data_IF_003651275208
#
_entry.id   IF_003651275208
#
_cell.length_a   1.000
_cell.length_b   1.000
_cell.length_c   1.000
_cell.angle_alpha   90.00
_cell.angle_beta   90.00
_cell.angle_gamma   90.00
#
_symmetry.space_group_name_H-M   'P 1'
#
loop_
_entity.id
_entity.type
_entity.pdbx_description
1 polymer ?
#
# COMPACT_ATOMS: atom_id res chain seq x y z
N UNK A 1 -7.40 -0.75 -12.98
CA UNK A 1 -6.91 0.43 -12.83
C UNK A 1 -5.79 -0.03 -11.27
N UNK A 2 -4.75 1.17 -11.52
CA UNK A 2 -3.63 0.72 -10.48
C UNK A 2 -4.33 1.15 -9.00
N UNK A 3 -4.43 0.42 -7.94
CA UNK A 3 -4.94 0.69 -6.52
C UNK A 3 -4.23 1.77 -5.84
N UNK A 4 -4.72 2.69 -6.07
CA UNK A 4 -3.73 3.80 -5.51
C UNK A 4 -3.79 3.61 -4.11
N UNK A 5 -2.32 3.58 -3.49
CA UNK A 5 -2.08 3.62 -2.38
C UNK A 5 -2.24 4.83 -1.24
N UNK A 6 -3.56 4.74 -0.69
CA UNK A 6 -4.16 5.89 0.19
C UNK A 6 -5.01 4.99 1.52
N UNK A 7 -4.61 5.50 2.63
CA UNK A 7 -5.37 5.58 3.70
C UNK A 7 -6.42 4.94 3.43
N UNK A 8 -7.39 6.13 2.98
CA UNK A 8 -8.78 6.19 2.69
C UNK A 8 -9.42 4.78 1.97
N UNK A 9 -8.59 4.58 0.39
CA UNK A 9 -8.73 3.13 -0.16
C UNK A 9 -8.35 1.87 0.74
N UNK A 10 -7.64 2.26 2.03
CA UNK A 10 -7.43 0.43 3.12
C UNK A 10 -8.66 0.70 3.63
N UNK A 11 -8.94 1.98 4.55
CA UNK A 11 -10.05 2.21 5.47
C UNK A 11 -11.45 1.60 4.56
N UNK A 12 -11.89 2.09 3.35
CA UNK A 12 -13.05 2.00 2.54
C UNK A 12 -13.26 0.44 2.62
N UNK A 13 -12.01 0.02 2.02
CA UNK A 13 -11.91 -1.82 2.08
C UNK A 13 -12.38 -2.81 3.24
N UNK A 14 -11.59 -2.43 4.51
CA UNK A 14 -12.13 -2.85 5.50
C UNK A 14 -13.49 -2.37 6.25
N UNK A 15 -13.85 -1.59 5.57
CA UNK A 15 -15.06 -0.86 6.56
C UNK A 15 -15.22 -0.02 7.60
N UNK A 16 -14.09 0.90 7.63
CA UNK A 16 -13.78 1.39 8.51
C UNK A 16 -13.22 3.24 7.81
N UNK A 17 -14.07 3.23 6.67
CA UNK A 17 -14.02 4.54 6.30
C UNK A 17 -14.22 5.39 8.03
N UNK A 18 -15.13 5.44 8.27
CA UNK A 18 -15.78 7.09 9.39
C UNK A 18 -14.68 7.19 10.33
N UNK A 19 -13.57 6.26 10.07
CA UNK A 19 -12.33 6.83 10.83
C UNK A 19 -11.21 7.73 10.07
N UNK A 20 -11.43 7.93 8.84
CA UNK A 20 -10.51 8.61 8.31
C UNK A 20 -9.97 9.62 8.75
N UNK A 21 -11.31 10.06 9.16
CA UNK A 21 -11.10 11.96 10.03
C UNK A 21 -10.17 12.33 11.01
N UNK A 22 -9.93 10.95 11.93
CA UNK A 22 -8.52 10.80 12.68
C UNK A 22 -7.23 10.45 11.89
N UNK A 23 -7.14 9.70 11.01
CA UNK A 23 -5.71 9.57 10.16
C UNK A 23 -5.40 10.87 9.48
N UNK A 24 -6.55 11.50 8.59
CA UNK A 24 -6.20 12.66 8.44
C UNK A 24 -5.81 13.79 9.47
N UNK A 25 -6.30 13.62 10.46
CA UNK A 25 -5.92 14.94 11.42
C UNK A 25 -4.76 14.77 12.03
N UNK A 26 -4.21 13.23 12.58
CA UNK A 26 -3.02 12.83 12.65
C UNK A 26 -1.84 13.21 11.48
N UNK A 27 -2.54 13.72 10.21
CA UNK A 27 -1.14 13.14 9.09
C UNK A 27 -0.86 11.92 8.86
N UNK A 28 -1.55 10.44 8.81
CA UNK A 28 -1.02 9.43 8.90
C UNK A 28 -0.99 9.15 7.17
N UNK A 29 0.52 8.38 6.53
CA UNK A 29 0.58 8.38 5.24
C UNK A 29 0.47 6.78 5.25
N UNK A 30 0.19 6.32 4.23
CA UNK A 30 0.01 4.73 4.03
C UNK A 30 1.52 4.15 4.28
N UNK A 31 2.46 4.61 4.10
CA UNK A 31 4.17 3.72 4.41
C UNK A 31 3.67 3.84 6.04
N UNK A 32 3.33 4.80 6.68
CA UNK A 32 3.39 5.12 8.76
C UNK A 32 2.66 3.94 8.88
N UNK A 33 1.34 3.53 8.02
CA UNK A 33 0.34 2.37 8.75
C UNK A 33 0.97 1.28 9.00
N UNK A 34 2.34 0.50 8.55
CA UNK A 34 2.84 -0.51 8.83
C UNK A 34 3.61 -0.40 10.03
N UNK A 35 3.62 0.71 10.68
CA UNK A 35 5.01 1.09 11.94
C UNK A 35 3.97 1.00 13.19
N UNK A 36 2.45 1.82 12.86
CA UNK A 36 1.74 1.79 14.31
C UNK A 36 1.82 1.04 14.78
N UNK A 37 1.95 0.99 16.07
CA UNK A 37 1.83 0.08 17.88
C UNK A 37 0.18 -0.20 17.75
N UNK A 38 -0.19 -0.81 18.41
CA UNK A 38 -1.71 -1.03 19.14
C UNK A 38 -1.96 0.01 19.78
N UNK A 39 -1.37 0.36 20.42
CA UNK A 39 -1.77 1.91 21.63
C UNK A 39 -2.09 2.84 20.50
N UNK A 40 -0.90 2.96 19.02
CA UNK A 40 -1.38 4.48 18.37
C UNK A 40 -2.63 4.02 17.74
N UNK A 41 -2.72 3.07 17.30
CA UNK A 41 -4.17 2.37 16.79
C UNK A 41 -5.19 2.49 17.50
N UNK A 42 -5.00 2.53 18.68
CA UNK A 42 -6.26 3.09 19.65
C UNK A 42 -6.37 4.37 19.89
N UNK A 43 -5.54 5.10 19.74
CA UNK A 43 -5.87 6.63 19.68
C UNK A 43 -6.49 7.26 18.65
N UNK A 44 -6.02 6.36 16.89
CA UNK A 44 -6.61 6.79 16.19
C UNK A 44 -8.02 5.82 15.83
N UNK A 45 -8.43 5.13 17.09
CA UNK A 45 -10.45 4.84 17.29
C UNK A 45 -10.22 3.29 16.63
N UNK A 46 -9.00 2.89 16.49
CA UNK A 46 -8.66 1.20 16.04
C UNK A 46 -8.78 0.45 17.01
N UNK A 47 -9.74 0.28 18.17
CA UNK A 47 -10.16 -0.28 19.44
C UNK A 47 -10.13 -2.23 19.13
N UNK A 48 -10.98 -2.28 18.59
CA UNK A 48 -11.16 -4.14 18.10
C UNK A 48 -10.27 -4.73 17.50
N UNK A 49 -9.26 -5.79 18.38
CA UNK A 49 -7.63 -6.30 17.80
C UNK A 49 -8.15 -7.49 16.52
N UNK A 50 -9.41 -7.15 16.11
CA UNK A 50 -10.14 -7.68 14.88
C UNK A 50 -9.88 -6.60 13.81
N UNK A 51 -10.36 -5.53 13.42
CA UNK A 51 -9.94 -4.34 12.71
C UNK A 51 -8.40 -3.89 13.09
N UNK A 52 -7.33 -3.81 13.88
CA UNK A 52 -6.39 -4.08 13.49
C UNK A 52 -5.68 -5.04 12.75
N UNK A 53 -5.91 -6.17 13.11
CA UNK A 53 -5.20 -7.49 12.32
C UNK A 53 -6.14 -7.19 10.51
N UNK A 54 -7.12 -7.00 10.82
CA UNK A 54 -7.67 -6.48 8.97
C UNK A 54 -6.51 -5.56 8.55
N UNK A 55 -6.40 -4.64 8.97
CA UNK A 55 -5.77 -3.04 8.80
C UNK A 55 -4.28 -3.87 7.91
N UNK A 56 -3.87 -4.05 9.35
CA UNK A 56 -2.43 -4.97 8.82
C UNK A 56 -2.01 -5.94 7.81
N UNK A 57 -2.94 -6.56 7.61
CA UNK A 57 -3.25 -7.62 6.01
C UNK A 57 -3.55 -6.56 5.11
N UNK A 58 -4.20 -5.60 5.13
CA UNK A 58 -4.55 -4.96 3.93
C UNK A 58 -3.64 -3.92 3.46
N UNK A 59 -2.65 -3.39 4.33
CA UNK A 59 -1.62 -2.43 4.06
C UNK A 59 -0.70 -3.53 3.49
N UNK A 60 -0.34 -5.02 3.85
CA UNK A 60 0.64 -5.45 3.46
C UNK A 60 -0.05 -5.91 2.45
N UNK A 61 -1.19 -6.67 1.73
CA UNK A 61 -1.58 -6.61 0.62
C UNK A 61 -1.25 -6.01 -0.43
N UNK A 62 -1.87 -4.40 -0.09
CA UNK A 62 -1.62 -3.05 -0.93
C UNK A 62 -0.25 -2.96 -1.43
N UNK A 63 0.54 -3.11 -0.12
CA UNK A 63 2.19 -2.89 -0.32
C UNK A 63 2.96 -3.73 -1.35
N UNK A 64 2.31 -5.35 -1.39
CA UNK A 64 3.02 -6.54 -1.88
C UNK A 64 2.57 -6.03 -3.58
N UNK A 65 1.21 -5.88 -3.99
CA UNK A 65 0.80 -6.00 -5.09
C UNK A 65 1.55 -4.59 -5.95
N UNK A 66 1.36 -3.62 -5.54
CA UNK A 66 2.27 -2.71 -5.82
C UNK A 66 4.02 -2.81 -6.34
N UNK A 67 4.57 -3.60 -5.03
CA UNK A 67 6.08 -4.32 -5.62
C UNK A 67 6.08 -4.93 -6.58
N UNK A 68 5.22 -5.64 -7.17
CA UNK A 68 5.37 -6.37 -7.98
C UNK A 68 4.90 -5.76 -9.20
N UNK A 69 3.93 -5.15 -9.11
CA UNK A 69 3.67 -4.09 -10.47
C UNK A 69 4.84 -3.29 -11.00
N UNK A 70 5.57 -2.98 -10.02
CA UNK A 70 6.75 -2.09 -10.28
C UNK A 70 7.51 -3.15 -10.69
N UNK A 71 8.40 -4.24 -10.36
CA UNK A 71 9.17 -4.73 -10.64
C UNK A 71 8.70 -5.90 -12.20
N UNK A 72 7.99 -5.76 -12.42
CA UNK A 72 7.31 -6.51 -13.58
C UNK A 72 7.43 -5.59 -14.56
N UNK A 73 7.26 -4.00 -14.42
CA UNK A 73 7.29 -3.01 -15.73
C UNK A 73 9.04 -3.07 -15.40
N UNK A 74 9.99 -3.01 -14.72
CA UNK A 74 11.48 -2.68 -14.97
C UNK A 74 11.88 -3.76 -15.46
N UNK A 75 11.38 -5.09 -15.42
CA UNK A 75 12.21 -6.03 -15.75
C UNK A 75 11.77 -5.88 -17.39
N UNK A 76 10.44 -5.77 -17.67
CA UNK A 76 9.53 -5.33 -19.02
C UNK A 76 10.87 -4.60 -19.92
N UNK A 77 11.01 -3.29 -19.12
CA UNK A 77 11.53 -2.22 -19.88
C UNK A 77 13.15 -2.71 -20.15
N UNK A 78 13.71 -3.44 -19.15
CA UNK A 78 14.99 -4.07 -19.44
C UNK A 78 15.11 -5.03 -20.26
N UNK A 79 13.91 -5.90 -20.43
CA UNK A 79 14.09 -6.55 -21.92
C UNK A 79 13.88 -6.07 -23.19
N UNK A 80 13.39 -5.06 -23.08
CA UNK A 80 12.65 -4.12 -24.23
C UNK A 80 14.20 -3.12 -24.85
N UNK A 81 14.78 -2.85 -23.37
CA UNK A 81 16.34 -1.92 -23.60
C UNK A 81 17.45 -3.01 -24.47
N UNK A 82 17.55 -4.41 -24.09
CA UNK A 82 18.25 -5.50 -24.36
C UNK A 82 17.98 -5.91 -25.43
N UNK A 83 16.72 -6.10 -25.73
CA UNK A 83 16.95 -6.37 -27.47
C UNK A 83 16.83 -5.62 -28.41
N UNK A 84 16.83 -4.24 -28.60
CA UNK A 84 16.70 -3.36 -28.75
C UNK A 84 18.53 -3.01 -29.60
N UNK A 85 19.51 -3.15 -28.10
CA UNK A 85 20.91 -3.05 -28.12
C UNK A 85 21.70 -4.51 -28.89
N UNK A 86 20.70 -5.68 -28.89
CA UNK A 86 21.58 -6.67 -29.82
C UNK A 86 21.13 -6.54 -31.21
N UNK A 87 20.35 -5.47 -31.10
CA UNK A 87 19.79 -5.57 -33.07
C UNK A 87 21.02 -4.16 -33.84
N UNK A 88 21.49 -3.95 -32.48
CA UNK A 88 22.75 -2.99 -33.08
C UNK A 88 24.47 -3.29 -33.10
N UNK A 89 24.52 -4.30 -32.81
CA UNK A 89 25.80 -5.68 -32.91
C UNK A 89 25.98 -6.40 -34.01
N UNK A 90 24.66 -6.26 -34.95
CA UNK A 90 24.92 -6.82 -36.09
C UNK A 90 24.62 -6.43 -37.44
#
# INVERSE_FOLDING_TARGET
MAVRKTVENVLQEIGLYALLGNFVGQKIEFDSLTHLSDTELGRLSVTTIGDRVRLREKVREVGQLQDNSVSRWVKYNLSLYNARNQRKFR
#
